data_IF_856013442290
#
_entry.id   IF_856013442290
#
_cell.length_a   1.000
_cell.length_b   1.000
_cell.length_c   1.000
_cell.angle_alpha   90.00
_cell.angle_beta   90.00
_cell.angle_gamma   90.00
#
_symmetry.space_group_name_H-M   'P 1'
#
loop_
_entity.id
_entity.type
_entity.pdbx_description
1 polymer ?
#
# COMPACT_ATOMS: atom_id res chain seq x y z
N UNK A 1 -28.85 -32.54 8.92
CA UNK A 1 -27.44 -32.45 9.29
C UNK A 1 -27.04 -31.75 7.60
N UNK A 2 -26.22 -30.48 8.02
CA UNK A 2 -25.53 -29.67 6.74
C UNK A 2 -24.69 -30.88 6.37
N UNK A 3 -24.93 -31.01 5.27
CA UNK A 3 -23.32 -31.77 4.29
C UNK A 3 -22.04 -30.54 3.99
N UNK A 4 -20.87 -31.18 4.57
CA UNK A 4 -19.93 -30.28 4.35
C UNK A 4 -19.27 -30.59 2.92
N UNK A 5 -19.53 -29.44 1.91
CA UNK A 5 -19.65 -29.42 0.97
C UNK A 5 -17.93 -29.27 0.56
N UNK A 6 -16.77 -29.28 1.22
CA UNK A 6 -15.21 -28.98 1.59
C UNK A 6 -14.86 -30.48 0.87
N UNK A 7 -15.34 -31.41 1.80
CA UNK A 7 -14.60 -32.34 1.53
C UNK A 7 -15.91 -33.75 0.61
N UNK A 8 -16.89 -32.72 -0.01
CA UNK A 8 -17.37 -33.90 -1.06
C UNK A 8 -16.38 -33.15 -2.36
N UNK A 9 -16.04 -32.00 -2.43
CA UNK A 9 -14.97 -31.66 -3.86
C UNK A 9 -13.60 -32.20 -3.80
N UNK A 10 -13.52 -32.36 -2.20
CA UNK A 10 -12.13 -33.11 -2.26
C UNK A 10 -12.22 -34.48 -2.32
N UNK A 11 -13.15 -34.95 -2.26
CA UNK A 11 -13.10 -37.28 -2.88
C UNK A 11 -13.15 -37.07 -4.73
N UNK A 12 -14.39 -35.59 -5.05
CA UNK A 12 -14.23 -35.57 -6.51
C UNK A 12 -12.81 -35.47 -7.16
N UNK A 13 -12.11 -34.43 -6.43
CA UNK A 13 -11.02 -34.04 -7.04
C UNK A 13 -9.65 -35.06 -6.92
N UNK A 14 -9.41 -36.11 -5.87
CA UNK A 14 -8.71 -37.05 -5.81
C UNK A 14 -8.89 -37.79 -6.93
N UNK A 15 -10.09 -37.75 -7.59
CA UNK A 15 -10.01 -38.86 -8.79
C UNK A 15 -9.44 -38.45 -10.37
N UNK A 16 -8.89 -37.55 -10.05
CA UNK A 16 -8.38 -37.16 -11.56
C UNK A 16 -6.86 -36.04 -11.26
N UNK A 17 -5.94 -36.89 -11.18
CA UNK A 17 -4.03 -36.72 -11.21
C UNK A 17 -3.43 -37.47 -12.22
N UNK A 18 -3.70 -36.61 -13.12
CA UNK A 18 -2.71 -36.73 -14.26
C UNK A 18 -3.11 -36.27 -15.45
N UNK A 19 -1.77 -34.82 -15.60
CA UNK A 19 -1.23 -34.32 -16.67
C UNK A 19 0.34 -33.53 -16.15
N UNK A 20 1.56 -34.29 -16.20
CA UNK A 20 2.72 -33.68 -16.45
C UNK A 20 2.80 -31.81 -16.43
N UNK A 21 3.52 -31.65 -15.69
CA UNK A 21 4.10 -30.33 -16.26
C UNK A 21 5.03 -30.47 -16.77
N UNK A 22 4.90 -29.53 -17.88
CA UNK A 22 5.47 -28.99 -19.18
C UNK A 22 6.81 -28.33 -18.96
N UNK A 23 8.34 -28.47 -19.15
CA UNK A 23 9.23 -27.78 -19.13
C UNK A 23 9.56 -26.84 -19.65
N UNK A 24 8.82 -25.76 -19.95
CA UNK A 24 8.73 -24.42 -20.93
C UNK A 24 9.10 -23.31 -20.02
N UNK A 25 8.02 -23.57 -19.28
CA UNK A 25 8.20 -22.37 -17.97
C UNK A 25 9.69 -21.56 -17.95
N UNK A 26 10.66 -22.48 -18.10
CA UNK A 26 12.23 -21.83 -17.42
C UNK A 26 12.46 -20.82 -18.48
N UNK A 27 12.04 -20.77 -19.81
CA UNK A 27 12.77 -19.46 -20.52
C UNK A 27 11.43 -18.31 -20.71
N UNK A 28 10.49 -18.03 -19.99
CA UNK A 28 9.73 -17.17 -19.68
C UNK A 28 10.04 -16.36 -18.18
N UNK A 29 10.83 -17.58 -17.42
CA UNK A 29 11.23 -17.20 -16.16
C UNK A 29 12.35 -16.26 -16.39
N UNK A 30 13.49 -16.63 -16.84
CA UNK A 30 14.74 -15.65 -17.32
C UNK A 30 13.82 -14.71 -18.01
N UNK A 31 12.99 -14.19 -18.82
CA UNK A 31 12.63 -12.80 -19.44
C UNK A 31 11.87 -12.01 -17.45
N UNK A 32 12.09 -12.33 -16.63
CA UNK A 32 11.06 -11.51 -15.54
C UNK A 32 12.22 -11.29 -14.76
N UNK A 33 14.09 -11.14 -15.19
CA UNK A 33 14.54 -10.26 -14.81
C UNK A 33 15.06 -9.01 -15.18
N UNK A 34 13.37 -8.26 -15.47
CA UNK A 34 13.09 -7.00 -15.69
C UNK A 34 12.75 -6.33 -14.80
N UNK A 35 13.96 -5.21 -14.16
CA UNK A 35 13.77 -4.14 -13.68
C UNK A 35 12.82 -4.09 -12.40
N UNK A 36 13.65 -4.66 -11.29
CA UNK A 36 13.02 -5.04 -9.98
C UNK A 36 11.92 -3.92 -9.38
N UNK A 37 12.56 -2.66 -9.97
CA UNK A 37 12.00 -1.10 -9.65
C UNK A 37 10.21 -1.61 -10.28
N UNK A 38 10.71 -1.83 -11.25
CA UNK A 38 8.63 -1.58 -12.22
C UNK A 38 7.85 -2.53 -11.65
N UNK A 39 8.72 -3.50 -11.11
CA UNK A 39 7.85 -4.87 -10.54
C UNK A 39 6.56 -4.42 -9.71
N UNK A 40 5.47 -5.52 -9.79
CA UNK A 40 4.20 -5.39 -8.66
C UNK A 40 4.67 -5.16 -7.36
N UNK A 41 5.51 -6.18 -6.80
CA UNK A 41 5.95 -6.18 -5.23
C UNK A 41 6.51 -5.05 -5.20
N UNK A 42 7.75 -4.21 -5.82
CA UNK A 42 7.88 -3.03 -5.47
C UNK A 42 7.20 -1.75 -5.52
N UNK A 43 6.14 -1.80 -6.36
CA UNK A 43 5.09 -1.37 -5.91
C UNK A 43 4.06 -1.19 -5.05
N UNK A 44 4.06 -2.44 -4.96
CA UNK A 44 3.34 -2.69 -3.26
C UNK A 44 3.75 -2.43 -2.16
N UNK A 45 5.29 -2.42 -1.89
CA UNK A 45 5.90 -2.22 -0.78
C UNK A 45 6.08 -0.68 -1.07
N UNK A 46 6.12 0.14 -1.64
CA UNK A 46 6.12 1.77 -2.07
C UNK A 46 4.76 2.31 -1.50
N UNK A 47 3.64 1.63 -1.79
CA UNK A 47 2.24 1.63 -0.86
C UNK A 47 2.26 1.50 0.33
N UNK A 48 3.18 0.40 0.61
CA UNK A 48 3.06 -0.17 1.97
C UNK A 48 4.06 1.23 2.84
N UNK A 49 4.91 1.30 2.68
CA UNK A 49 5.60 2.41 3.21
C UNK A 49 4.70 3.50 3.17
N UNK A 50 3.74 4.07 2.09
CA UNK A 50 2.87 5.57 1.73
C UNK A 50 1.97 5.43 3.20
N UNK A 51 1.05 3.76 3.29
CA UNK A 51 0.35 3.55 4.09
C UNK A 51 0.61 4.06 5.53
N UNK A 52 1.58 3.47 5.65
CA UNK A 52 2.69 3.90 7.19
C UNK A 52 2.76 5.32 7.40
N UNK A 53 3.22 6.03 6.72
CA UNK A 53 3.12 7.55 6.21
C UNK A 53 1.65 8.14 6.58
N UNK A 54 0.76 7.81 5.50
CA UNK A 54 -0.69 8.27 6.28
C UNK A 54 -0.79 7.96 7.46
N UNK A 55 -0.83 6.92 7.84
CA UNK A 55 -1.08 6.64 9.44
C UNK A 55 -0.36 7.20 10.57
N UNK A 56 1.00 7.62 10.63
CA UNK A 56 1.83 8.43 11.27
C UNK A 56 1.14 9.47 10.98
N UNK A 57 0.35 10.52 9.93
CA UNK A 57 -0.16 11.69 9.83
C UNK A 57 -1.40 11.77 11.08
N UNK A 58 -1.94 10.38 10.75
CA UNK A 58 -3.53 10.29 11.32
C UNK A 58 -3.13 10.45 13.04
N UNK A 59 -1.83 9.98 13.77
CA UNK A 59 -2.04 9.97 14.80
C UNK A 59 -1.98 11.25 15.35
N UNK A 60 -0.48 12.11 14.35
CA UNK A 60 -0.25 13.20 14.45
C UNK A 60 -1.32 14.13 14.59
N UNK A 61 -2.41 14.28 13.70
CA UNK A 61 -3.56 14.82 13.49
C UNK A 61 -4.21 15.15 15.01
N UNK A 62 -4.29 13.68 15.14
CA UNK A 62 -5.12 13.44 16.65
C UNK A 62 -4.62 13.87 17.88
N UNK A 63 -3.13 14.20 17.98
CA UNK A 63 -2.06 14.46 19.00
C UNK A 63 -2.16 16.06 18.92
N UNK A 64 -2.49 16.57 17.63
CA UNK A 64 -2.85 18.04 17.46
C UNK A 64 -3.96 18.42 18.22
N UNK A 65 -4.73 17.69 17.51
CA UNK A 65 -6.15 18.32 18.42
C UNK A 65 -6.15 18.08 19.56
N UNK A 66 -5.96 17.03 20.56
CA UNK A 66 -5.90 16.98 22.04
C UNK A 66 -4.97 17.90 22.49
N UNK A 67 -3.64 18.09 22.28
CA UNK A 67 -2.90 19.26 22.30
C UNK A 67 -3.29 20.86 22.17
N UNK A 68 -4.35 21.01 21.34
CA UNK A 68 -4.51 22.24 20.85
C UNK A 68 -5.70 22.47 22.10
N UNK A 69 -6.63 21.38 22.52
CA UNK A 69 -7.69 21.54 23.38
C UNK A 69 -7.44 21.70 24.74
N UNK A 70 -6.12 20.91 25.23
CA UNK A 70 -5.45 21.03 26.28
C UNK A 70 -5.09 22.71 26.50
N UNK A 71 -4.28 23.44 25.52
CA UNK A 71 -3.73 24.65 25.57
C UNK A 71 -4.91 25.70 25.62
N UNK A 72 -6.05 25.03 24.81
CA UNK A 72 -7.13 26.59 25.07
C UNK A 72 -7.92 26.65 26.35
N UNK A 73 -8.10 25.26 26.87
CA UNK A 73 -8.61 25.00 28.53
C UNK A 73 -7.73 25.32 29.14
N UNK A 74 -6.35 25.51 29.25
CA UNK A 74 -5.49 25.69 30.57
C UNK A 74 -5.77 27.35 30.79
N UNK A 75 -5.55 27.50 32.32
CA UNK A 75 -5.79 28.52 32.88
C UNK A 75 -4.92 30.04 33.00
N UNK A 76 -3.63 29.23 32.11
CA UNK A 76 -2.43 29.96 31.92
C UNK A 76 -1.89 29.28 30.68
N UNK A 77 -1.12 30.12 29.74
CA UNK A 77 0.00 29.49 28.88
C UNK A 77 0.84 28.46 29.17
N UNK A 78 1.10 27.46 28.41
CA UNK A 78 2.01 25.81 28.67
C UNK A 78 2.93 26.23 27.35
N UNK A 79 3.70 26.63 28.27
CA UNK A 79 5.05 27.12 27.29
C UNK A 79 5.83 25.55 26.48
N UNK A 80 6.13 24.51 27.33
CA UNK A 80 5.71 22.81 26.95
C UNK A 80 5.01 22.87 26.07
N UNK A 81 3.60 22.68 26.70
CA UNK A 81 2.93 22.03 25.57
C UNK A 81 2.82 22.38 24.11
N UNK A 82 2.83 24.37 24.08
CA UNK A 82 3.09 25.45 23.02
C UNK A 82 4.29 24.70 21.72
N UNK A 83 5.46 24.44 22.67
CA UNK A 83 6.39 24.11 22.06
C UNK A 83 6.07 22.64 21.57
N UNK A 84 5.88 21.51 22.21
CA UNK A 84 5.22 19.97 21.89
C UNK A 84 4.27 20.47 20.36
N UNK A 85 3.43 21.21 20.33
CA UNK A 85 2.58 21.38 19.13
C UNK A 85 3.07 21.84 18.16
N UNK A 86 3.56 22.94 18.23
CA UNK A 86 4.90 23.46 16.99
C UNK A 86 5.55 22.44 16.71
N UNK A 87 6.01 21.45 17.44
CA UNK A 87 7.20 20.51 16.69
C UNK A 87 6.40 19.38 15.98
N UNK A 88 5.63 18.64 16.47
CA UNK A 88 3.60 17.95 15.48
C UNK A 88 3.80 18.77 14.36
N UNK A 89 3.35 20.04 14.03
CA UNK A 89 2.62 20.83 13.24
C UNK A 89 3.73 20.94 12.30
N UNK A 90 5.28 20.59 12.29
CA UNK A 90 6.21 20.89 11.68
C UNK A 90 6.69 19.44 11.00
N UNK A 91 6.68 18.85 11.92
CA UNK A 91 6.53 17.14 11.42
C UNK A 91 5.46 16.82 10.89
N UNK A 92 4.30 17.26 10.83
CA UNK A 92 3.19 16.61 10.29
C UNK A 92 3.68 17.60 8.72
N UNK A 93 3.67 18.92 8.88
CA UNK A 93 4.25 19.46 7.53
C UNK A 93 4.72 18.69 6.60
N UNK A 94 6.20 18.29 6.90
CA UNK A 94 7.43 17.87 6.03
C UNK A 94 6.97 16.48 5.77
N UNK A 95 6.40 16.04 6.59
CA UNK A 95 5.65 14.50 5.89
C UNK A 95 4.80 14.34 5.05
N UNK A 96 4.00 15.24 5.20
CA UNK A 96 2.89 15.51 4.33
C UNK A 96 2.95 15.95 3.15
N UNK A 97 4.46 16.49 2.60
CA UNK A 97 4.73 17.20 1.30
C UNK A 97 5.40 15.79 0.52
N UNK A 98 6.50 14.55 1.78
CA UNK A 98 6.82 13.56 1.53
C UNK A 98 5.60 12.64 0.87
N UNK A 99 4.63 12.73 1.45
CA UNK A 99 3.48 11.29 1.52
C UNK A 99 2.74 12.17 -0.19
N UNK A 100 2.65 13.32 -0.28
CA UNK A 100 2.33 13.87 -1.45
C UNK A 100 2.91 13.50 -2.96
N UNK A 101 4.30 13.54 -2.24
CA UNK A 101 5.14 13.54 -3.87
C UNK A 101 5.00 11.87 -3.97
N UNK A 102 5.20 11.72 -3.13
CA UNK A 102 5.31 9.34 -2.96
C UNK A 102 3.71 9.06 -3.71
N UNK A 103 2.66 9.84 -3.30
CA UNK A 103 1.73 9.41 -4.19
C UNK A 103 1.65 10.16 -5.87
N UNK A 104 2.40 11.29 -6.26
CA UNK A 104 2.23 12.12 -7.54
C UNK A 104 3.25 11.05 -8.56
N UNK A 105 4.57 9.93 -7.44
CA UNK A 105 4.86 9.28 -8.48
C UNK A 105 4.24 8.12 -8.89
N UNK A 106 3.50 7.36 -7.82
CA UNK A 106 2.80 5.95 -7.32
C UNK A 106 1.68 6.54 -8.95
N UNK A 107 1.03 7.82 -8.87
CA UNK A 107 -0.08 8.10 -9.98
C UNK A 107 0.21 8.65 -11.48
N UNK A 108 1.62 9.02 -11.53
CA UNK A 108 2.26 8.81 -13.13
C UNK A 108 2.91 7.43 -13.07
N UNK A 109 3.13 6.93 -12.38
CA UNK A 109 3.65 5.16 -12.97
C UNK A 109 2.22 4.87 -13.21
N UNK A 110 0.89 4.98 -12.45
CA UNK A 110 0.03 4.10 -13.03
C UNK A 110 -1.07 4.92 -14.12
N UNK A 111 -0.61 5.76 -14.68
CA UNK A 111 -0.86 6.88 -15.67
C UNK A 111 -0.30 6.74 -16.48
N UNK A 112 1.04 6.53 -16.46
CA UNK A 112 1.66 6.20 -17.65
C UNK A 112 1.51 5.70 -18.52
N UNK A 113 1.45 5.93 -20.01
CA UNK A 113 0.85 5.68 -21.09
C UNK A 113 1.35 4.16 -21.47
N UNK A 114 1.11 3.44 -21.03
CA UNK A 114 1.51 1.94 -21.46
C UNK A 114 1.04 1.36 -22.88
N UNK A 115 1.76 0.55 -23.26
CA UNK A 115 0.88 -0.18 -24.71
C UNK A 115 -0.64 -0.54 -24.20
N UNK A 116 -1.28 -0.58 -24.99
CA UNK A 116 -2.87 -0.88 -24.89
C UNK A 116 -3.05 -1.75 -24.13
N UNK A 117 -1.95 -3.21 -24.72
CA UNK A 117 -1.83 -4.82 -24.29
C UNK A 117 -1.63 -4.63 -22.48
N UNK A 118 -0.56 -3.93 -22.20
CA UNK A 118 -0.20 -3.42 -20.63
C UNK A 118 -1.34 -3.16 -19.55
N UNK A 119 -2.10 -2.02 -20.41
CA UNK A 119 -3.60 -1.58 -19.65
C UNK A 119 -4.59 -2.53 -18.96
N UNK A 120 -4.59 -3.64 -20.08
CA UNK A 120 -5.43 -4.81 -19.40
C UNK A 120 -4.74 -5.41 -18.85
N UNK A 121 -3.72 -5.58 -17.81
CA UNK A 121 -2.94 -6.91 -17.36
C UNK A 121 -3.64 -6.61 -16.20
N UNK A 122 -3.52 -7.90 -15.13
CA UNK A 122 -3.79 -7.98 -13.89
C UNK A 122 -3.56 -6.85 -13.25
N UNK A 123 -1.81 -6.39 -13.23
CA UNK A 123 -1.34 -6.04 -12.22
C UNK A 123 -1.58 -4.54 -12.40
N UNK A 124 -1.43 -4.01 -13.87
CA UNK A 124 -2.19 -2.64 -13.81
C UNK A 124 -3.84 -2.44 -13.03
N UNK A 125 -4.10 -3.41 -12.87
CA UNK A 125 -5.38 -3.30 -12.18
C UNK A 125 -5.65 -3.55 -11.18
N UNK A 126 -4.65 -3.59 -10.95
CA UNK A 126 -4.34 -4.29 -9.16
C UNK A 126 -3.39 -2.72 -8.85
N UNK A 127 -2.52 -2.08 -9.66
CA UNK A 127 -2.07 -0.89 -9.24
C UNK A 127 -2.99 0.70 -9.56
N UNK A 128 -3.78 0.24 -10.29
CA UNK A 128 -4.88 1.33 -10.31
C UNK A 128 -5.72 1.68 -9.46
N UNK A 129 -6.16 0.25 -8.37
CA UNK A 129 -6.94 0.16 -7.78
C UNK A 129 -6.52 0.49 -6.46
N UNK A 130 -5.46 0.28 -6.19
CA UNK A 130 -4.41 1.22 -4.85
C UNK A 130 -4.56 2.69 -4.84
#
# INVERSE_FOLDING_TARGET
>A
MVKDRLVEFQNLSGKTNSIKHDRRISQEAAKLLRDEETSLESFLNRMTDLRNIVGQLELWLDEVRILHGELLLAPATDGEKSQQLRTIMENFRATSLVAREKIKKLDREVNSKSHPDESKSVDSRIKRNQ
#
